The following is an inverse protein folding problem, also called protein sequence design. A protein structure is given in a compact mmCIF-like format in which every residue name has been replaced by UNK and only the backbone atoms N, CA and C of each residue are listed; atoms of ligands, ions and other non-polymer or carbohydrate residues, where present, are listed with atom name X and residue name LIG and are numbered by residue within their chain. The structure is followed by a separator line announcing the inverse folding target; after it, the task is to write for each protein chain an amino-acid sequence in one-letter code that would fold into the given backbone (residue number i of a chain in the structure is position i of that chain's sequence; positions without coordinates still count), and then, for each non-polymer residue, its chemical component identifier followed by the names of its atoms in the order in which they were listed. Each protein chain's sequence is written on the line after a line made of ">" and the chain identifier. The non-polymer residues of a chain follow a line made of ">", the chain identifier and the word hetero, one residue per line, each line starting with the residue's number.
data_IF_648044921551
#
_entry.id   IF_648044921551
#
_cell.length_a   1.000
_cell.length_b   1.000
_cell.length_c   1.000
_cell.angle_alpha   90.00
_cell.angle_beta   90.00
_cell.angle_gamma   90.00
#
_symmetry.space_group_name_H-M   'P 1'
#
loop_
_entity.id
_entity.type
_entity.pdbx_description
1 polymer ?
#
# COMPACT_ATOMS: atom_id res chain seq x y z
N UNK A 1 0.68 3.77 4.26
CA UNK A 1 1.66 2.24 4.11
C UNK A 1 1.87 1.62 3.05
N UNK A 2 3.26 0.89 3.17
CA UNK A 2 3.48 0.06 2.18
C UNK A 2 3.28 -1.54 2.68
N UNK A 3 2.43 -2.56 2.30
CA UNK A 3 2.09 -3.64 2.42
C UNK A 3 2.85 -5.12 1.76
N UNK A 4 3.76 -5.80 2.18
CA UNK A 4 4.31 -6.82 1.08
C UNK A 4 3.61 -7.89 1.17
N UNK A 5 3.42 -7.62 -0.33
CA UNK A 5 2.62 -9.37 -0.43
C UNK A 5 3.32 -10.40 -0.83
N UNK A 6 3.92 -11.43 0.23
CA UNK A 6 4.27 -12.43 -0.05
C UNK A 6 4.11 -13.82 -0.76
N UNK A 7 2.29 -13.39 -1.06
CA UNK A 7 2.14 -14.49 -2.48
C UNK A 7 2.35 -13.84 -3.82
N UNK A 8 3.02 -13.06 -3.96
CA UNK A 8 3.26 -12.48 -5.50
C UNK A 8 4.71 -12.34 -5.35
N UNK A 9 5.28 -12.30 -6.69
CA UNK A 9 7.13 -12.74 -7.31
C UNK A 9 7.02 -11.63 -8.21
N UNK A 10 8.03 -10.72 -8.10
CA UNK A 10 8.42 -10.20 -9.81
C UNK A 10 9.95 -10.02 -10.26
N UNK A 11 10.01 -10.14 -11.23
CA UNK A 11 11.31 -10.35 -11.55
C UNK A 11 11.61 -8.47 -11.63
N UNK A 12 13.34 -8.79 -11.52
CA UNK A 12 13.75 -7.57 -11.64
C UNK A 12 15.16 -7.51 -12.51
N UNK A 13 15.09 -6.66 -13.33
CA UNK A 13 16.79 -6.99 -14.06
C UNK A 13 17.13 -4.86 -13.96
N UNK A 14 18.13 -4.44 -13.06
CA UNK A 14 18.21 -3.63 -12.87
C UNK A 14 16.87 -2.46 -12.81
N UNK A 15 16.63 -1.37 -13.82
CA UNK A 15 15.54 -0.34 -13.76
C UNK A 15 14.16 -0.97 -13.72
N UNK A 16 14.01 -2.24 -14.62
CA UNK A 16 13.30 -2.95 -15.40
C UNK A 16 12.42 -4.18 -13.88
N UNK A 17 11.47 -3.83 -14.47
CA UNK A 17 10.71 -4.89 -13.19
C UNK A 17 9.15 -5.33 -13.93
N UNK A 18 8.63 -7.01 -13.87
CA UNK A 18 7.62 -7.57 -14.14
C UNK A 18 6.82 -7.21 -13.43
N UNK A 19 5.44 -7.24 -13.96
CA UNK A 19 4.13 -7.83 -13.17
C UNK A 19 3.94 -8.90 -12.00
N UNK A 20 3.17 -8.71 -11.29
CA UNK A 20 3.34 -9.66 -10.43
C UNK A 20 2.76 -10.86 -10.29
N UNK A 21 3.67 -12.17 -10.47
CA UNK A 21 3.23 -13.58 -10.47
C UNK A 21 3.14 -14.42 -9.00
N UNK A 22 2.37 -15.47 -9.43
CA UNK A 22 2.17 -16.15 -8.36
C UNK A 22 2.83 -16.81 -7.20
N UNK A 23 3.92 -17.06 -8.21
CA UNK A 23 4.95 -17.93 -7.71
C UNK A 23 6.88 -17.30 -8.27
N UNK A 24 7.95 -17.69 -7.92
CA UNK A 24 8.92 -17.43 -7.93
C UNK A 24 9.33 -18.12 -9.81
N UNK A 25 9.01 -19.48 -10.10
CA UNK A 25 9.18 -20.00 -11.14
C UNK A 25 7.96 -19.20 -12.51
N UNK A 26 6.89 -18.66 -11.98
CA UNK A 26 6.28 -17.81 -13.30
C UNK A 26 6.98 -16.87 -13.24
N UNK A 27 7.71 -15.90 -12.09
CA UNK A 27 7.86 -14.95 -12.12
C UNK A 27 9.22 -14.86 -13.35
N UNK A 28 10.19 -15.73 -13.27
CA UNK A 28 11.00 -16.33 -14.00
C UNK A 28 11.11 -16.51 -15.84
N UNK A 29 9.54 -17.10 -15.46
CA UNK A 29 9.04 -17.67 -16.60
C UNK A 29 8.83 -16.37 -17.34
N UNK A 30 7.97 -15.37 -16.85
CA UNK A 30 7.51 -13.92 -17.27
C UNK A 30 8.54 -13.65 -17.64
N UNK A 31 10.02 -13.42 -17.79
CA UNK A 31 11.09 -12.70 -17.92
C UNK A 31 11.35 -13.22 -19.04
N UNK A 32 11.82 -14.58 -19.45
CA UNK A 32 11.96 -15.15 -20.21
C UNK A 32 11.26 -14.96 -21.72
N UNK A 33 9.26 -14.89 -21.29
CA UNK A 33 8.53 -14.57 -21.99
C UNK A 33 9.17 -13.39 -22.80
N UNK A 34 9.27 -12.06 -21.56
CA UNK A 34 9.20 -11.11 -21.91
C UNK A 34 10.52 -10.56 -23.16
N UNK A 35 11.47 -11.25 -23.02
CA UNK A 35 13.19 -11.13 -23.21
C UNK A 35 13.16 -12.51 -24.27
N UNK A 36 12.48 -13.05 -25.16
CA UNK A 36 13.21 -14.26 -25.70
C UNK A 36 14.10 -14.60 -26.18
N UNK A 37 15.16 -13.47 -26.63
CA UNK A 37 16.14 -13.56 -27.24
C UNK A 37 17.90 -13.22 -26.68
N UNK A 38 17.04 -13.66 -25.24
CA UNK A 38 18.15 -13.69 -24.34
C UNK A 38 18.36 -14.66 -23.93
N UNK A 39 20.18 -15.37 -23.90
CA UNK A 39 20.28 -16.60 -23.98
C UNK A 39 20.68 -17.03 -22.65
N UNK A 40 21.42 -16.37 -21.57
CA UNK A 40 21.64 -16.40 -20.39
C UNK A 40 21.45 -15.15 -19.70
N UNK A 41 20.44 -15.04 -18.50
CA UNK A 41 20.72 -13.82 -17.69
C UNK A 41 20.50 -13.96 -15.92
N UNK A 42 21.28 -13.10 -15.01
CA UNK A 42 20.59 -13.60 -13.88
C UNK A 42 20.03 -12.70 -13.60
N UNK A 43 18.70 -12.60 -13.45
CA UNK A 43 17.57 -12.04 -12.02
C UNK A 43 17.28 -11.92 -11.14
N UNK A 44 17.53 -11.22 -10.56
CA UNK A 44 16.41 -10.63 -9.01
C UNK A 44 15.05 -10.92 -8.88
N UNK A 45 14.30 -11.67 -7.95
CA UNK A 45 12.94 -11.42 -7.49
C UNK A 45 12.42 -10.66 -6.34
N UNK A 46 11.38 -10.61 -6.67
CA UNK A 46 11.14 -9.86 -4.94
C UNK A 46 9.35 -9.77 -4.89
N UNK A 47 9.32 -9.48 -3.62
CA UNK A 47 7.59 -9.49 -3.64
C UNK A 47 7.44 -8.18 -3.65
N UNK A 48 6.18 -7.53 -4.54
CA UNK A 48 5.23 -6.17 -4.45
C UNK A 48 5.22 -5.90 -2.99
N UNK A 49 5.22 -4.50 -2.85
CA UNK A 49 5.10 -3.88 -1.95
C UNK A 49 3.88 -2.82 -2.45
N UNK A 50 2.57 -2.84 -1.81
CA UNK A 50 1.26 -1.79 -2.55
C UNK A 50 0.93 -1.16 -1.15
N UNK A 51 0.17 -0.11 -1.76
CA UNK A 51 0.12 1.18 -0.85
C UNK A 51 -1.23 1.03 -0.15
N UNK A 52 -1.19 0.65 0.95
CA UNK A 52 -2.88 0.11 1.94
C UNK A 52 -2.74 1.86 2.48
N UNK A 53 -4.41 2.43 2.56
CA UNK A 53 -4.85 3.65 3.08
C UNK A 53 -4.57 3.09 4.86
N UNK A 54 -4.05 4.56 5.13
CA UNK A 54 -4.58 4.74 6.45
C UNK A 54 -5.07 6.01 7.17
N UNK A 55 -6.72 5.82 7.55
CA UNK A 55 -7.09 7.33 8.22
C UNK A 55 -6.33 7.80 9.23
N UNK A 56 -5.97 9.29 9.26
CA UNK A 56 -5.54 9.45 10.27
C UNK A 56 -6.27 10.30 11.21
N UNK A 57 -6.64 9.15 12.15
CA UNK A 57 -7.63 9.80 13.18
C UNK A 57 -7.65 11.49 14.28
N UNK A 58 -6.31 11.58 14.36
CA UNK A 58 -5.94 12.95 14.28
C UNK A 58 -6.57 14.27 13.47
N UNK A 59 -5.84 14.10 12.43
CA UNK A 59 -6.00 14.73 11.33
C UNK A 59 -8.02 15.28 11.01
N UNK A 60 -8.57 14.03 11.61
CA UNK A 60 -10.22 14.07 11.11
C UNK A 60 -10.48 15.05 12.37
N UNK A 61 -10.23 14.78 13.34
CA UNK A 61 -10.58 15.59 14.46
C UNK A 61 -10.49 17.02 14.47
N UNK A 62 -8.82 17.35 14.05
CA UNK A 62 -8.53 18.76 13.85
C UNK A 62 -8.90 19.18 12.66
N UNK A 63 -9.77 18.25 11.83
CA UNK A 63 -10.48 18.85 10.22
C UNK A 63 -12.16 19.40 11.49
N UNK A 64 -12.54 18.47 12.16
CA UNK A 64 -13.45 19.13 12.32
C UNK A 64 -14.07 20.16 13.47
N UNK A 65 -12.81 20.05 14.27
CA UNK A 65 -12.54 21.16 15.56
C UNK A 65 -12.39 22.68 14.36
N UNK A 66 -11.58 22.48 13.82
CA UNK A 66 -10.79 24.15 13.37
C UNK A 66 -11.50 24.31 12.10
N UNK A 67 -12.02 23.58 11.29
CA UNK A 67 -12.85 23.52 10.33
C UNK A 67 -14.16 23.86 9.71
N UNK A 68 -14.89 22.25 10.47
CA UNK A 68 -16.27 22.40 10.10
C UNK A 68 -17.10 22.83 11.52
N UNK A 69 -17.13 23.32 12.19
CA UNK A 69 -17.53 24.07 13.55
C UNK A 69 -18.02 24.97 12.65
N UNK A 70 -19.63 25.19 13.01
CA UNK A 70 -20.48 26.11 12.95
C UNK A 70 -20.07 27.67 13.16
N UNK A 71 -19.61 28.82 13.02
CA UNK A 71 -19.31 30.16 13.57
C UNK A 71 -20.16 30.45 15.11
N UNK A 72 -21.41 29.64 14.64
CA UNK A 72 -22.18 30.12 15.67
C UNK A 72 -21.87 29.42 17.04
N UNK A 73 -21.42 28.34 17.51
CA UNK A 73 -21.11 27.59 18.12
C UNK A 73 -20.14 27.10 18.85
N UNK A 74 -18.55 27.90 17.59
CA UNK A 74 -17.33 27.61 18.31
C UNK A 74 -16.69 28.27 19.21
N UNK A 75 -17.38 29.18 19.53
CA UNK A 75 -17.24 30.23 20.99
C UNK A 75 -17.46 29.61 22.10
N UNK A 76 -18.51 28.36 22.13
CA UNK A 76 -19.03 27.47 23.38
C UNK A 76 -18.53 26.31 23.05
N UNK A 77 -17.98 26.16 22.12
CA UNK A 77 -17.02 24.71 22.23
C UNK A 77 -15.79 24.25 22.47
N UNK A 78 -15.29 25.57 23.27
CA UNK A 78 -13.97 25.61 23.46
C UNK A 78 -12.87 23.49 24.17
N UNK A 79 -13.64 23.08 24.53
CA UNK A 79 -14.03 21.89 25.38
C UNK A 79 -14.36 20.65 24.25
N UNK A 80 -14.85 21.05 23.51
CA UNK A 80 -15.14 19.77 22.41
C UNK A 80 -14.08 19.19 21.84
N UNK A 81 -13.81 18.03 21.84
CA UNK A 81 -12.55 17.16 21.44
C UNK A 81 -11.00 17.49 21.55
N UNK A 82 -11.38 18.55 23.27
CA UNK A 82 -9.98 18.86 23.74
C UNK A 82 -8.95 17.55 24.31
N UNK A 83 -9.55 16.80 24.75
CA UNK A 83 -8.95 15.75 25.69
C UNK A 83 -9.49 14.10 25.50
N UNK A 84 -10.13 14.16 24.06
CA UNK A 84 -10.06 12.76 23.68
C UNK A 84 -8.65 11.40 24.32
N UNK A 85 -9.27 10.27 24.78
CA UNK A 85 -7.77 9.54 25.04
C UNK A 85 -7.35 9.10 23.95
N UNK A 86 -5.85 8.38 23.85
CA UNK A 86 -5.41 7.97 22.53
C UNK A 86 -6.04 6.84 22.08
N UNK A 87 -6.57 5.56 23.15
CA UNK A 87 -7.02 4.76 22.93
C UNK A 87 -8.37 4.68 22.06
N UNK A 88 -8.96 5.71 22.44
CA UNK A 88 -10.06 6.10 21.52
C UNK A 88 -9.91 6.79 19.91
N UNK A 89 -8.85 7.57 20.11
CA UNK A 89 -7.87 8.04 18.48
C UNK A 89 -8.01 7.04 18.12
N UNK A 90 -6.91 5.33 18.72
CA UNK A 90 -6.75 4.46 17.44
C UNK A 90 -7.81 3.57 17.17
N UNK A 91 -8.89 3.80 18.16
CA UNK A 91 -10.28 2.74 18.05
C UNK A 91 -10.79 4.11 16.89
N UNK A 92 -11.02 4.82 16.90
CA UNK A 92 -11.27 5.89 15.82
C UNK A 92 -11.13 5.77 14.07
N UNK A 93 -9.36 5.68 14.65
CA UNK A 93 -8.30 5.43 13.17
C UNK A 93 -8.84 3.93 12.62
N UNK A 94 -8.55 2.74 13.54
CA UNK A 94 -8.95 1.79 12.91
C UNK A 94 -10.19 1.79 12.13
N UNK A 95 -11.31 2.08 12.97
CA UNK A 95 -13.07 1.65 12.13
C UNK A 95 -12.90 2.88 10.92
N UNK A 96 -12.37 4.16 11.15
CA UNK A 96 -12.06 4.65 9.97
C UNK A 96 -11.91 3.87 9.09
N UNK A 97 -10.05 3.57 9.16
CA UNK A 97 -9.62 3.24 7.98
C UNK A 97 -10.25 1.92 7.32
N UNK A 98 -10.97 0.89 7.99
CA UNK A 98 -11.40 -0.11 7.51
C UNK A 98 -12.96 0.18 6.70
N UNK A 99 -13.62 1.20 7.23
CA UNK A 99 -14.61 1.80 6.66
C UNK A 99 -13.97 1.81 4.86
N UNK A 100 -13.39 3.26 5.13
CA UNK A 100 -12.00 3.90 3.49
C UNK A 100 -11.81 2.49 3.09
N UNK A 101 -10.60 1.47 3.81
CA UNK A 101 -10.54 0.71 2.80
C UNK A 101 -11.75 -0.32 1.81
N UNK A 102 -12.80 -0.75 2.69
CA UNK A 102 -14.03 -1.56 2.33
C UNK A 102 -14.71 -0.39 1.02
N UNK A 103 -14.68 0.92 1.34
CA UNK A 103 -15.21 1.90 0.08
C UNK A 103 -14.34 1.80 -0.82
N UNK A 104 -13.29 1.61 -0.95
CA UNK A 104 -12.19 1.84 -1.93
C UNK A 104 -12.09 0.37 -2.80
N UNK A 105 -12.14 -0.59 -2.39
CA UNK A 105 -12.51 -2.05 -3.04
C UNK A 105 -13.70 -2.23 -3.49
N UNK A 106 -14.49 -2.29 -2.63
CA UNK A 106 -15.99 -1.82 -3.15
C UNK A 106 -15.89 -1.27 -4.61
N UNK A 107 -15.79 -0.23 -4.92
CA UNK A 107 -15.64 0.48 -6.05
C UNK A 107 -14.41 0.88 -6.81
N UNK A 108 -14.20 -0.49 -6.15
CA UNK A 108 -12.30 -0.67 -7.56
C UNK A 108 -11.29 0.54 -7.30
N UNK A 109 -11.06 1.11 -6.27
CA UNK A 109 -10.73 2.43 -6.55
C UNK A 109 -8.85 1.98 -5.75
N UNK A 110 -8.79 0.92 -5.77
CA UNK A 110 -7.46 0.97 -5.23
C UNK A 110 -6.49 1.09 -5.92
N UNK A 111 -5.19 0.95 -5.51
CA UNK A 111 -3.86 1.85 -5.97
C UNK A 111 -3.39 0.61 -6.34
N UNK A 112 -3.49 -0.05 -7.67
CA UNK A 112 -2.75 -0.74 -8.26
C UNK A 112 -1.25 -0.81 -8.41
N UNK A 113 -0.79 0.45 -8.11
CA UNK A 113 1.10 0.59 -7.99
C UNK A 113 1.79 -0.16 -7.24
N UNK A 114 2.86 -0.89 -7.17
CA UNK A 114 3.78 -1.38 -6.59
C UNK A 114 5.14 -1.14 -6.66
N UNK A 115 6.27 -1.65 -5.24
CA UNK A 115 7.42 -1.17 -5.29
C UNK A 115 8.46 -2.67 -4.69
N UNK A 116 9.37 -2.46 -5.36
CA UNK A 116 10.07 -3.63 -4.67
C UNK A 116 11.28 -2.85 -3.97
N UNK A 117 11.04 -3.39 -2.70
CA UNK A 117 12.12 -2.81 -1.63
C UNK A 117 13.04 -3.55 -1.33
N UNK A 118 13.31 -4.87 -1.53
CA UNK A 118 14.04 -6.07 -1.16
C UNK A 118 14.38 -7.59 -2.36
N UNK A 119 14.97 -7.58 -2.75
CA UNK A 119 15.20 -8.37 -3.68
C UNK A 119 15.69 -10.05 -2.76
N UNK A 120 15.50 -11.23 -3.65
CA UNK A 120 16.48 -12.43 -3.20
C UNK A 120 17.75 -12.78 -3.86
N UNK A 121 18.26 -13.53 -3.64
CA UNK A 121 19.29 -13.97 -4.48
C UNK A 121 19.16 -13.97 -5.79
N UNK A 122 20.06 -13.83 -6.81
CA UNK A 122 20.04 -14.05 -8.05
C UNK A 122 19.45 -15.07 -9.08
N UNK A 123 18.64 -15.56 -10.00
CA UNK A 123 18.40 -16.51 -10.32
C UNK A 123 18.48 -16.97 -12.17
N UNK A 124 19.41 -17.58 -12.08
CA UNK A 124 19.51 -17.65 -13.89
C UNK A 124 18.54 -18.47 -15.02
N UNK A 125 18.45 -17.38 -16.02
CA UNK A 125 17.42 -17.74 -16.71
C UNK A 125 17.90 -18.41 -17.86
N UNK A 126 17.74 -19.37 -18.47
CA UNK A 126 18.09 -20.00 -19.46
C UNK A 126 17.40 -19.85 -20.80
N UNK A 127 17.90 -20.47 -22.05
CA UNK A 127 16.95 -20.19 -22.76
C UNK A 127 17.48 -21.71 -23.44
#
# INVERSE_FOLDING_TARGET
>A
MLVKNENEWCWCLGEHVGYPQKSIEDAVKDFADTYPNVETQLIRVGNPYYYVPTVDADHVIEDIVEYDLDDEIAEYSDEYLLSVKQEHIKELQEELTKVFREWEERNGYQNAAFAILETVNPFEVEK
#
